data_IF_034053772479
#
_entry.id   IF_034053772479
#
_cell.length_a   1.000
_cell.length_b   1.000
_cell.length_c   1.000
_cell.angle_alpha   90.00
_cell.angle_beta   90.00
_cell.angle_gamma   90.00
#
_symmetry.space_group_name_H-M   'P 1'
#
loop_
_entity.id
_entity.type
_entity.pdbx_description
1 polymer ?
#
# COMPACT_ATOMS: atom_id res chain seq x y z
N UNK A 1 -18.97 11.01 9.80
CA UNK A 1 -18.42 9.87 10.76
C UNK A 1 -17.27 10.18 11.14
N UNK A 2 -17.29 9.89 12.68
CA UNK A 2 -16.51 10.21 13.70
C UNK A 2 -14.81 9.50 13.13
N UNK A 3 -13.74 10.08 13.02
CA UNK A 3 -12.37 9.74 12.26
C UNK A 3 -11.45 10.35 13.26
N UNK A 4 -10.53 9.37 13.70
CA UNK A 4 -9.08 9.92 14.47
C UNK A 4 -7.97 10.17 14.24
N UNK A 5 -7.75 11.33 14.21
CA UNK A 5 -6.40 11.86 13.54
C UNK A 5 -4.88 12.47 14.80
N UNK A 6 -4.35 11.90 14.76
CA UNK A 6 -3.08 11.87 15.79
C UNK A 6 -2.50 10.67 16.02
N UNK A 7 -1.63 10.17 16.78
CA UNK A 7 -0.64 9.32 17.32
C UNK A 7 -1.48 7.95 17.75
N UNK A 8 -1.24 6.84 17.26
CA UNK A 8 -1.65 5.41 17.69
C UNK A 8 -0.05 5.21 18.58
N UNK A 9 -0.23 4.43 19.94
CA UNK A 9 0.92 4.07 20.42
C UNK A 9 -0.03 2.64 20.44
N UNK A 10 1.12 1.92 19.90
CA UNK A 10 0.80 -0.03 20.19
C UNK A 10 1.38 -0.78 20.61
N UNK A 11 1.13 -1.43 22.10
CA UNK A 11 1.97 -2.86 22.32
C UNK A 11 1.38 -3.82 21.46
N UNK A 12 2.03 -5.25 21.09
CA UNK A 12 0.99 -6.11 21.09
C UNK A 12 2.09 -7.26 21.81
N UNK A 13 1.19 -7.59 23.04
CA UNK A 13 1.39 -8.28 24.02
C UNK A 13 1.66 -9.27 23.55
N UNK A 14 0.60 -10.47 23.56
CA UNK A 14 0.40 -11.91 23.13
C UNK A 14 -0.99 -12.10 23.02
N UNK A 15 -1.16 -13.49 21.99
CA UNK A 15 -2.12 -13.87 21.41
C UNK A 15 -2.43 -15.68 21.89
N UNK A 16 -3.90 -15.91 22.14
CA UNK A 16 -3.77 -17.17 23.03
C UNK A 16 -4.85 -18.26 22.14
N UNK A 17 -4.62 -18.88 22.02
CA UNK A 17 -6.18 -20.26 21.51
C UNK A 17 -6.32 -19.95 20.03
N UNK A 18 -4.82 -19.75 19.55
CA UNK A 18 -5.54 -19.31 17.69
C UNK A 18 -5.37 -20.32 17.18
N UNK A 19 -6.45 -21.03 16.07
CA UNK A 19 -6.85 -21.83 15.66
C UNK A 19 -6.42 -21.28 14.46
N UNK A 20 -5.31 -23.03 13.71
CA UNK A 20 -5.31 -23.09 12.30
C UNK A 20 -6.36 -23.19 11.37
N UNK A 21 -6.07 -22.84 10.14
CA UNK A 21 -7.45 -23.02 9.01
C UNK A 21 -7.25 -24.15 8.80
N UNK A 22 -8.17 -24.53 7.90
CA UNK A 22 -8.33 -26.23 7.63
C UNK A 22 -7.38 -26.28 6.10
N UNK A 23 -6.89 -24.69 5.47
CA UNK A 23 -6.13 -25.07 4.91
C UNK A 23 -4.59 -24.83 5.40
N UNK A 24 -4.27 -24.46 6.30
CA UNK A 24 -2.54 -24.77 6.94
C UNK A 24 -2.72 -26.33 7.72
N UNK A 25 -4.14 -26.63 7.78
CA UNK A 25 -3.82 -28.98 7.68
C UNK A 25 -3.91 -29.43 7.09
N UNK A 26 -3.95 -29.43 5.84
CA UNK A 26 -4.09 -30.04 4.69
C UNK A 26 -2.74 -30.54 4.06
N UNK A 27 -1.84 -29.87 4.11
CA UNK A 27 -0.26 -30.76 4.32
C UNK A 27 -0.06 -31.63 5.60
N UNK A 28 -0.10 -31.26 6.47
CA UNK A 28 -0.11 -32.73 7.57
C UNK A 28 -0.89 -33.87 7.30
N UNK A 29 -2.21 -33.84 6.60
CA UNK A 29 -2.54 -35.46 6.59
C UNK A 29 -2.01 -36.70 5.48
N UNK A 30 -0.74 -36.67 5.73
CA UNK A 30 -0.32 -38.01 5.09
C UNK A 30 -0.73 -38.96 5.35
N UNK A 31 -1.53 -40.22 4.62
CA UNK A 31 -2.31 -41.07 5.44
C UNK A 31 -0.86 -42.20 5.45
N UNK A 32 -1.61 -42.44 7.20
CA UNK A 32 -1.00 -43.50 7.98
C UNK A 32 -0.31 -42.97 9.44
N UNK A 33 -0.37 -41.59 9.56
CA UNK A 33 0.34 -41.15 11.17
C UNK A 33 -0.87 -40.52 12.17
N UNK A 34 -0.50 -40.82 12.97
CA UNK A 34 -1.62 -39.76 13.99
C UNK A 34 -1.76 -38.42 13.92
N UNK A 35 -2.95 -37.76 13.91
CA UNK A 35 -3.33 -36.35 14.10
C UNK A 35 -2.11 -35.82 15.06
N UNK A 36 -0.68 -35.15 14.27
CA UNK A 36 0.01 -34.56 15.58
C UNK A 36 -0.37 -32.61 15.22
N UNK A 37 -0.79 -32.60 16.30
CA UNK A 37 -1.29 -30.80 16.12
C UNK A 37 0.14 -30.51 15.55
N UNK A 38 -0.18 -29.84 14.26
CA UNK A 38 0.80 -29.15 13.76
C UNK A 38 0.88 -27.88 14.42
N UNK A 39 1.74 -27.13 15.07
CA UNK A 39 2.35 -25.56 15.28
C UNK A 39 2.54 -24.88 14.42
N UNK A 40 2.00 -23.77 14.44
CA UNK A 40 1.93 -22.51 13.66
C UNK A 40 3.38 -21.59 13.88
N UNK A 41 3.67 -21.07 12.97
CA UNK A 41 4.61 -19.99 12.63
C UNK A 41 3.79 -18.12 12.97
N UNK A 42 3.02 -18.11 14.09
CA UNK A 42 2.77 -16.68 14.11
C UNK A 42 3.26 -15.60 14.02
N UNK A 43 2.57 -14.54 13.22
CA UNK A 43 2.94 -12.79 13.40
C UNK A 43 1.95 -12.30 12.82
N UNK A 44 1.63 -10.86 13.60
CA UNK A 44 0.44 -10.24 13.48
C UNK A 44 0.84 -8.39 12.58
N UNK A 45 0.32 -8.74 11.76
CA UNK A 45 -0.08 -7.23 10.55
C UNK A 45 -1.09 -6.22 11.32
N UNK A 46 -0.44 -5.57 11.74
CA UNK A 46 -1.20 -4.19 12.19
C UNK A 46 -1.50 -3.24 11.23
N UNK A 47 -3.03 -3.01 11.18
CA UNK A 47 -3.86 -2.05 10.07
C UNK A 47 -4.21 -1.14 10.02
N UNK A 48 -4.39 0.10 9.36
CA UNK A 48 -5.31 1.27 9.88
C UNK A 48 -6.27 1.51 8.47
N UNK A 49 -7.40 1.31 8.68
CA UNK A 49 -8.31 1.35 7.26
C UNK A 49 -8.08 0.53 6.02
N UNK A 50 -7.58 -0.82 6.49
CA UNK A 50 -6.90 -1.63 5.53
C UNK A 50 -5.88 -1.30 4.90
N UNK A 51 -4.44 -0.65 5.62
CA UNK A 51 -3.44 0.08 5.19
C UNK A 51 -2.58 -0.14 5.85
N UNK A 52 -2.13 -1.80 5.59
CA UNK A 52 -0.93 -2.26 6.16
C UNK A 52 0.53 -1.49 6.82
N UNK A 53 0.20 -0.72 8.28
CA UNK A 53 1.20 -0.15 9.30
C UNK A 53 2.20 -0.61 9.50
N UNK A 54 2.47 -2.25 9.63
CA UNK A 54 3.13 -2.97 10.42
C UNK A 54 3.15 -4.12 10.57
N UNK A 55 4.30 -4.88 11.14
CA UNK A 55 4.29 -6.06 11.48
C UNK A 55 5.17 -6.45 12.77
N UNK A 56 4.58 -7.88 13.18
CA UNK A 56 5.14 -7.81 14.54
C UNK A 56 6.66 -9.12 14.07
N UNK A 57 7.41 -9.49 15.03
CA UNK A 57 8.51 -10.77 14.32
C UNK A 57 7.87 -12.02 14.55
N UNK A 58 7.99 -12.86 14.22
CA UNK A 58 7.40 -14.33 13.64
C UNK A 58 7.71 -15.07 14.86
N UNK A 59 6.70 -15.51 15.81
CA UNK A 59 7.36 -16.90 17.04
C UNK A 59 7.26 -18.07 16.17
N UNK A 60 8.11 -18.71 16.59
CA UNK A 60 8.43 -20.03 15.74
C UNK A 60 7.23 -21.36 16.92
N UNK A 61 6.57 -22.71 15.85
CA UNK A 61 5.47 -23.26 16.35
C UNK A 61 4.94 -22.98 18.05
N UNK A 62 4.11 -21.90 17.65
CA UNK A 62 3.12 -22.09 19.01
C UNK A 62 1.40 -21.64 18.69
N UNK A 63 0.74 -21.82 19.49
CA UNK A 63 -0.86 -21.40 19.17
C UNK A 63 -1.06 -20.46 20.15
N UNK A 64 0.46 -19.96 20.94
CA UNK A 64 0.37 -18.84 22.33
C UNK A 64 1.39 -17.97 22.30
N UNK A 65 1.52 -17.20 20.94
CA UNK A 65 2.60 -16.65 20.96
C UNK A 65 2.58 -15.29 21.41
N UNK A 66 4.16 -14.72 22.28
CA UNK A 66 4.34 -13.71 23.40
C UNK A 66 5.32 -12.76 22.27
N UNK A 67 5.10 -11.78 21.95
CA UNK A 67 5.42 -10.93 21.33
C UNK A 67 6.17 -9.51 22.22
N UNK A 68 5.38 -8.52 22.97
CA UNK A 68 5.93 -7.87 24.00
C UNK A 68 6.35 -6.84 22.83
N UNK A 69 5.76 -6.28 21.66
CA UNK A 69 5.99 -5.48 20.43
C UNK A 69 5.56 -4.11 20.52
N UNK A 70 6.69 -3.56 20.41
CA UNK A 70 5.77 -1.55 20.71
C UNK A 70 6.08 -1.17 18.93
N UNK A 71 4.95 -0.18 18.88
CA UNK A 71 4.53 0.05 17.59
C UNK A 71 4.07 1.75 17.99
N UNK A 72 4.67 2.53 16.41
CA UNK A 72 3.85 4.13 16.57
C UNK A 72 3.70 4.46 15.42
N UNK A 73 2.49 4.90 15.11
CA UNK A 73 2.46 5.49 13.92
C UNK A 73 1.23 6.30 14.05
N UNK A 74 1.44 7.55 13.18
CA UNK A 74 0.84 8.45 13.05
C UNK A 74 -0.32 8.36 11.95
N UNK A 75 -1.78 9.00 12.39
CA UNK A 75 -3.29 8.41 11.26
C UNK A 75 -3.76 9.83 11.33
N UNK A 76 -4.36 9.71 9.78
CA UNK A 76 -5.15 10.94 9.65
C UNK A 76 -6.52 10.60 9.08
N UNK A 77 -7.34 11.02 9.77
CA UNK A 77 -9.18 10.65 9.37
C UNK A 77 -9.25 8.98 9.27
N UNK A 78 -8.39 8.48 10.50
CA UNK A 78 -8.83 6.88 10.44
C UNK A 78 -9.68 6.33 11.38
N UNK A 79 -9.91 5.17 10.91
CA UNK A 79 -12.01 4.68 11.21
C UNK A 79 -11.60 3.47 11.96
N UNK A 80 -10.62 2.57 11.60
CA UNK A 80 -10.47 1.37 12.04
C UNK A 80 -8.80 0.90 12.04
N UNK A 81 -8.90 0.27 13.47
CA UNK A 81 -7.23 -0.74 13.90
C UNK A 81 -7.47 -1.97 13.73
N UNK A 82 -7.02 -2.34 12.26
CA UNK A 82 -7.36 -3.81 12.52
C UNK A 82 -6.00 -4.53 13.11
N UNK A 83 -6.03 -6.07 13.07
CA UNK A 83 -5.27 -6.84 13.48
C UNK A 83 -5.01 -8.01 12.74
N UNK A 84 -4.52 -8.55 11.98
CA UNK A 84 -4.34 -10.10 11.26
C UNK A 84 -3.29 -10.72 11.36
N UNK A 85 -3.82 -12.20 11.88
CA UNK A 85 -2.50 -13.26 12.60
C UNK A 85 -2.51 -14.21 10.68
N UNK A 86 -0.75 -14.29 11.14
CA UNK A 86 -0.59 -14.99 9.93
C UNK A 86 0.19 -16.21 10.08
N UNK A 87 0.05 -17.02 9.70
CA UNK A 87 1.42 -18.60 10.04
C UNK A 87 2.33 -17.79 8.78
N UNK A 88 3.70 -17.99 8.90
CA UNK A 88 4.39 -17.86 7.82
C UNK A 88 4.71 -19.26 7.30
N UNK A 89 4.64 -19.47 6.34
CA UNK A 89 4.66 -20.66 5.44
C UNK A 89 5.42 -20.45 4.26
N UNK A 90 6.25 -21.22 3.74
CA UNK A 90 6.35 -21.55 2.14
C UNK A 90 5.67 -21.83 1.35
N UNK A 91 4.98 -21.77 0.28
CA UNK A 91 5.62 -20.51 -0.17
C UNK A 91 4.71 -18.89 -0.08
N UNK A 92 3.39 -19.11 0.67
CA UNK A 92 3.31 -17.58 1.08
C UNK A 92 2.25 -18.30 2.57
N UNK A 93 2.44 -16.78 2.98
CA UNK A 93 1.83 -16.97 4.62
C UNK A 93 0.45 -17.17 4.60
N UNK A 94 0.18 -18.37 5.54
CA UNK A 94 -1.47 -18.42 5.49
C UNK A 94 -2.13 -17.47 6.65
N UNK A 95 -3.47 -17.52 6.06
CA UNK A 95 -3.56 -16.42 7.16
C UNK A 95 -4.53 -17.28 8.14
N UNK A 96 -4.44 -16.84 9.35
CA UNK A 96 -5.51 -17.52 10.48
C UNK A 96 -6.41 -16.74 11.09
N UNK A 97 -6.50 -15.43 11.80
CA UNK A 97 -7.46 -15.20 12.10
C UNK A 97 -7.05 -13.60 12.28
N UNK A 98 -8.09 -12.87 12.15
CA UNK A 98 -8.22 -11.46 12.20
C UNK A 98 -9.29 -10.56 13.11
N UNK A 99 -9.12 -9.40 13.30
CA UNK A 99 -10.49 -8.52 14.27
C UNK A 99 -9.88 -7.22 14.13
N UNK A 100 -10.82 -6.31 14.33
CA UNK A 100 -10.77 -4.70 13.90
C UNK A 100 -11.22 -4.15 14.72
N UNK A 101 -10.98 -2.99 15.65
CA UNK A 101 -11.85 -2.62 16.55
C UNK A 101 -11.83 -1.08 15.90
N UNK A 102 -13.04 0.05 16.10
CA UNK A 102 -12.93 1.43 16.00
C UNK A 102 -12.41 2.39 16.47
N UNK A 103 -11.42 3.39 15.94
CA UNK A 103 -11.24 4.38 16.86
C UNK A 103 -11.76 5.27 17.77
N UNK A 104 -13.05 5.35 17.45
CA UNK A 104 -13.94 5.81 18.07
C UNK A 104 -14.57 4.53 19.83
N UNK A 105 -14.35 3.37 19.53
CA UNK A 105 -14.81 2.75 20.63
C UNK A 105 -13.34 2.80 21.47
N UNK A 106 -12.29 2.73 20.87
CA UNK A 106 -10.78 3.17 21.63
C UNK A 106 -10.70 4.71 22.36
N UNK A 107 -11.51 5.27 21.75
CA UNK A 107 -11.38 6.91 22.55
C UNK A 107 -12.39 6.95 23.39
N UNK A 108 -13.95 6.26 23.30
CA UNK A 108 -14.75 6.18 24.30
C UNK A 108 -14.29 5.27 25.26
N UNK A 109 -13.77 4.20 25.30
CA UNK A 109 -13.25 3.06 26.60
C UNK A 109 -12.17 3.99 27.24
N UNK A 110 -11.56 4.35 26.82
CA UNK A 110 -10.15 5.74 27.42
C UNK A 110 -10.84 6.32 28.58
N UNK A 111 -11.96 7.26 27.76
CA UNK A 111 -12.35 8.59 28.93
C UNK A 111 -13.40 7.67 29.52
N UNK A 112 -14.07 6.43 29.57
CA UNK A 112 -14.71 5.87 30.70
C UNK A 112 -13.93 5.31 32.01
N UNK A 113 -12.49 5.02 31.34
CA UNK A 113 -12.02 4.65 32.51
C UNK A 113 -10.57 5.53 33.37
N UNK A 114 -10.92 6.57 32.70
CA UNK A 114 -9.95 7.98 33.06
C UNK A 114 -8.22 7.56 32.76
N UNK A 115 -8.11 6.64 31.67
CA UNK A 115 -7.10 6.57 31.59
C UNK A 115 -6.74 6.62 29.71
N UNK A 116 -5.44 7.34 29.37
CA UNK A 116 -5.38 7.57 27.84
C UNK A 116 -4.56 5.82 27.08
N UNK A 117 -4.87 4.78 28.14
CA UNK A 117 -4.51 3.52 27.68
C UNK A 117 -5.28 2.41 27.64
N UNK A 118 -5.78 1.83 26.76
CA UNK A 118 -7.03 0.66 26.60
C UNK A 118 -5.41 -0.60 26.70
N UNK A 119 -5.83 -1.05 27.67
CA UNK A 119 -5.33 -2.66 27.75
C UNK A 119 -6.14 -3.68 28.12
N UNK A 120 -6.25 -4.58 26.60
CA UNK A 120 -7.90 -5.04 26.30
C UNK A 120 -7.38 -6.82 25.39
N UNK A 121 -8.31 -7.39 25.55
CA UNK A 121 -8.25 -8.64 25.09
C UNK A 121 -9.36 -8.27 24.12
N UNK A 122 -8.78 -8.62 22.59
CA UNK A 122 -10.10 -8.82 21.47
C UNK A 122 -10.18 -10.05 21.01
N UNK A 123 -11.10 -10.63 20.79
CA UNK A 123 -11.31 -11.78 20.25
C UNK A 123 -11.21 -11.86 18.55
N UNK A 124 -10.62 -12.68 18.23
CA UNK A 124 -10.22 -12.90 16.84
C UNK A 124 -11.22 -13.64 15.84
N UNK A 125 -11.26 -13.97 14.91
CA UNK A 125 -12.60 -14.33 13.93
C UNK A 125 -11.66 -15.51 13.16
N UNK A 126 -11.79 -16.52 12.83
CA UNK A 126 -12.89 -17.17 13.23
C UNK A 126 -12.51 -18.13 14.96
N UNK A 127 -11.38 -17.84 15.47
CA UNK A 127 -10.66 -18.23 16.84
C UNK A 127 -9.62 -17.41 17.35
N UNK A 128 -9.78 -17.55 18.81
CA UNK A 128 -8.75 -16.79 19.72
C UNK A 128 -8.80 -15.40 20.18
N UNK A 129 -8.16 -15.10 20.96
CA UNK A 129 -7.44 -13.89 21.45
C UNK A 129 -6.12 -13.02 21.03
N UNK A 130 -6.31 -12.03 20.87
CA UNK A 130 -4.91 -10.99 21.13
C UNK A 130 -4.94 -9.93 22.06
N UNK A 131 -4.38 -9.94 22.84
CA UNK A 131 -4.06 -8.96 24.16
C UNK A 131 -3.24 -7.78 23.54
N UNK A 132 -3.52 -6.60 23.54
CA UNK A 132 -3.06 -5.32 23.15
C UNK A 132 -3.36 -3.82 24.22
N UNK A 133 -2.14 -2.96 24.17
CA UNK A 133 -2.66 -1.96 24.52
C UNK A 133 -2.23 -0.77 24.05
N UNK A 134 -2.85 0.15 23.85
CA UNK A 134 -3.15 0.76 23.01
C UNK A 134 -3.55 2.06 23.71
N UNK A 135 -2.60 3.18 23.39
CA UNK A 135 -2.76 4.93 23.54
C UNK A 135 -3.15 5.71 22.53
N UNK A 136 -3.90 6.54 23.02
CA UNK A 136 -4.69 7.01 21.42
C UNK A 136 -4.39 8.43 22.11
N UNK A 137 -3.31 9.76 21.18
CA UNK A 137 -2.54 10.95 21.54
C UNK A 137 -3.66 11.59 19.89
N UNK A 138 -4.64 12.36 20.75
CA UNK A 138 -5.73 12.99 19.54
C UNK A 138 -4.70 14.25 19.35
N UNK A 139 -4.33 14.58 17.63
CA UNK A 139 -4.45 16.06 18.06
C UNK A 139 -4.56 17.41 18.43
N UNK A 140 -6.14 17.36 18.55
CA UNK A 140 -6.27 18.14 19.35
C UNK A 140 -6.46 18.42 20.75
N UNK A 141 -5.61 17.26 21.54
CA UNK A 141 -5.19 17.37 23.07
C UNK A 141 -4.31 18.12 23.21
N UNK A 142 -3.31 18.27 22.54
CA UNK A 142 -1.96 19.25 22.51
C UNK A 142 -2.44 20.67 23.77
N UNK A 143 -3.82 21.14 23.54
CA UNK A 143 -4.28 22.44 24.14
C UNK A 143 -3.65 22.18 25.97
N UNK A 144 -4.50 20.86 26.17
CA UNK A 144 -4.55 20.79 27.71
C UNK A 144 -3.48 19.70 28.65
N UNK A 145 -2.17 20.28 28.68
CA UNK A 145 -1.15 19.74 29.69
C UNK A 145 -0.61 20.75 29.92
N UNK A 146 -0.44 21.48 31.28
CA UNK A 146 0.04 22.59 32.31
C UNK A 146 1.48 22.73 31.62
N UNK A 147 2.10 23.75 31.44
CA UNK A 147 3.73 24.31 31.07
C UNK A 147 4.40 23.57 32.71
N UNK A 148 4.52 22.39 31.91
CA UNK A 148 5.96 21.87 33.13
C UNK A 148 7.43 22.41 32.74
N UNK A 149 7.63 23.59 33.76
CA UNK A 149 8.93 24.89 32.87
C UNK A 149 9.71 23.80 32.55
N UNK A 150 10.71 24.36 31.66
CA UNK A 150 11.85 23.57 31.32
C UNK A 150 12.78 24.61 31.62
N UNK A 151 13.73 23.61 32.73
CA UNK A 151 15.19 23.79 33.08
C UNK A 151 15.85 22.96 31.85
N UNK A 152 16.54 24.53 31.62
CA UNK A 152 17.36 23.73 30.29
C UNK A 152 18.59 23.41 30.61
N UNK A 153 19.09 21.89 30.47
CA UNK A 153 19.89 21.26 29.99
C UNK A 153 20.42 21.17 28.88
N UNK A 154 21.70 22.12 28.38
CA UNK A 154 22.85 21.67 27.19
C UNK A 154 22.46 20.67 26.56
N UNK A 155 22.06 20.08 25.12
CA UNK A 155 21.96 19.86 24.24
C UNK A 155 21.71 19.06 23.42
N UNK A 156 23.16 19.40 22.25
CA UNK A 156 23.31 19.45 20.71
C UNK A 156 22.30 18.07 19.86
N UNK A 157 21.48 18.74 19.31
CA UNK A 157 21.06 18.54 17.99
C UNK A 157 20.03 19.12 17.09
N UNK A 158 19.69 20.10 16.52
CA UNK A 158 18.70 20.13 15.61
C UNK A 158 18.28 19.10 14.43
N UNK A 159 17.90 18.63 15.17
CA UNK A 159 16.80 17.66 13.63
C UNK A 159 15.61 18.34 12.72
N UNK A 160 16.35 18.74 11.41
CA UNK A 160 15.82 19.92 10.91
C UNK A 160 14.07 18.91 10.31
N UNK A 161 13.37 20.18 9.99
CA UNK A 161 12.18 19.40 9.62
C UNK A 161 11.76 19.04 8.34
N UNK A 162 10.86 17.82 8.71
CA UNK A 162 11.09 16.86 7.01
C UNK A 162 10.30 17.70 6.20
N UNK A 163 11.39 17.16 5.40
CA UNK A 163 11.03 18.19 4.10
C UNK A 163 9.93 17.24 3.48
N UNK A 164 8.59 17.91 3.12
CA UNK A 164 7.45 17.58 1.79
C UNK A 164 7.95 16.76 0.87
N UNK A 165 7.77 15.50 0.85
CA UNK A 165 8.23 14.56 -0.74
C UNK A 165 7.38 15.15 -1.85
N UNK A 166 8.33 15.64 -2.40
CA UNK A 166 7.47 15.87 -4.29
C UNK A 166 6.74 15.23 -4.94
N UNK A 167 5.32 15.28 -5.44
CA UNK A 167 4.94 14.47 -5.55
C UNK A 167 4.90 14.76 -7.32
N UNK A 168 5.19 13.95 -8.24
CA UNK A 168 5.13 14.25 -9.73
C UNK A 168 3.73 13.71 -10.15
N UNK A 169 2.15 14.54 -10.89
CA UNK A 169 1.69 14.52 -11.26
C UNK A 169 1.74 14.49 -13.02
N UNK A 170 1.47 13.00 -13.69
CA UNK A 170 1.34 13.07 -15.22
C UNK A 170 0.44 12.05 -15.80
N UNK A 171 -0.83 12.60 -16.48
CA UNK A 171 -1.84 11.93 -16.73
C UNK A 171 -2.69 10.89 -15.75
N UNK A 172 -2.97 11.56 -14.85
CA UNK A 172 -3.83 11.05 -13.75
C UNK A 172 -2.73 9.99 -12.77
N UNK A 173 -1.69 9.68 -12.87
CA UNK A 173 -0.48 9.17 -11.99
C UNK A 173 -0.05 9.96 -10.81
N UNK A 174 -0.17 9.65 -9.61
CA UNK A 174 0.79 10.59 -8.68
C UNK A 174 1.91 9.91 -8.58
N UNK A 175 2.84 9.99 -9.24
CA UNK A 175 4.43 8.94 -9.11
C UNK A 175 5.10 10.25 -7.81
N UNK A 176 5.17 9.06 -6.55
CA UNK A 176 6.61 9.63 -5.51
C UNK A 176 7.45 8.48 -5.73
N UNK A 177 8.67 9.16 -5.25
CA UNK A 177 9.63 8.19 -5.31
C UNK A 177 9.86 7.75 -4.17
N UNK A 178 10.29 6.18 -4.23
CA UNK A 178 10.45 5.27 -3.74
C UNK A 178 11.61 4.53 -3.37
N UNK A 179 11.46 3.62 -2.92
CA UNK A 179 12.73 2.46 -2.54
C UNK A 179 12.22 1.31 -2.61
N UNK A 180 12.77 0.98 -4.06
CA UNK A 180 12.78 -0.67 -4.91
C UNK A 180 13.40 -1.84 -3.77
N UNK A 181 12.40 -2.60 -3.14
CA UNK A 181 13.32 -3.28 -1.92
C UNK A 181 13.73 -5.03 -2.96
N UNK A 182 12.99 -5.00 -3.99
CA UNK A 182 13.35 -6.29 -4.73
C UNK A 182 13.58 -5.56 -6.51
N UNK A 183 14.07 -6.56 -7.50
CA UNK A 183 14.81 -6.17 -8.61
C UNK A 183 13.30 -5.80 -9.09
N UNK A 184 13.48 -4.61 -9.49
CA UNK A 184 11.98 -3.86 -10.24
C UNK A 184 12.03 -3.65 -11.81
N UNK A 185 11.56 -3.41 -12.61
CA UNK A 185 11.45 -3.49 -14.26
C UNK A 185 10.04 -1.90 -14.39
N UNK A 186 11.36 -1.27 -15.01
CA UNK A 186 10.58 -0.02 -15.45
C UNK A 186 9.21 -0.55 -16.58
N UNK A 187 8.01 -0.08 -16.15
CA UNK A 187 6.64 -0.46 -16.84
C UNK A 187 6.59 0.33 -18.27
N UNK A 188 7.40 1.62 -18.27
CA UNK A 188 7.76 2.01 -19.68
C UNK A 188 8.81 1.56 -20.78
N UNK A 189 10.11 1.60 -20.11
CA UNK A 189 10.62 1.43 -20.95
C UNK A 189 11.17 -0.39 -20.64
N UNK A 190 10.91 -1.26 -19.72
CA UNK A 190 10.73 -2.75 -19.38
C UNK A 190 12.10 -2.95 -18.90
N UNK A 191 13.31 -2.29 -18.67
CA UNK A 191 14.92 -2.07 -18.44
C UNK A 191 14.71 -2.10 -16.98
N UNK A 192 15.37 -2.42 -16.46
CA UNK A 192 15.98 -2.48 -14.53
C UNK A 192 15.88 -1.17 -14.37
N UNK A 193 15.33 -1.29 -13.14
CA UNK A 193 15.47 0.00 -12.05
C UNK A 193 16.60 0.22 -11.22
N UNK A 194 17.90 0.84 -11.65
CA UNK A 194 19.16 0.31 -10.59
C UNK A 194 19.55 1.89 -9.82
N UNK A 195 20.14 1.83 -8.85
CA UNK A 195 20.41 2.85 -7.91
C UNK A 195 20.70 2.87 -6.52
N UNK A 196 21.22 3.79 -5.80
CA UNK A 196 21.09 3.89 -4.69
C UNK A 196 20.00 4.61 -4.01
N UNK A 197 19.48 4.30 -2.69
CA UNK A 197 18.09 5.02 -2.09
C UNK A 197 17.13 4.62 -3.18
N UNK A 198 16.60 5.77 -3.23
CA UNK A 198 14.93 6.15 -3.95
C UNK A 198 15.60 5.62 -5.56
N UNK A 199 15.12 4.40 -5.84
CA UNK A 199 15.63 4.30 -7.54
C UNK A 199 15.17 4.40 -8.61
N UNK A 200 13.33 4.85 -7.94
CA UNK A 200 12.46 4.64 -9.04
C UNK A 200 11.16 5.49 -8.77
N UNK A 201 10.08 5.96 -9.14
CA UNK A 201 8.99 6.71 -9.38
C UNK A 201 8.02 5.29 -8.95
N UNK A 202 7.19 5.38 -8.50
CA UNK A 202 5.58 4.38 -8.19
C UNK A 202 4.27 5.37 -7.96
N UNK A 203 3.87 5.25 -8.89
CA UNK A 203 2.14 5.84 -8.22
C UNK A 203 1.51 5.52 -7.31
N UNK A 204 1.40 6.33 -6.77
CA UNK A 204 0.13 6.18 -5.28
C UNK A 204 -0.81 5.12 -5.84
N UNK A 205 -1.61 5.76 -6.58
CA UNK A 205 -2.91 5.09 -7.54
C UNK A 205 -2.95 3.45 -7.77
N UNK A 206 -2.01 2.93 -9.15
CA UNK A 206 -2.32 2.00 -9.50
C UNK A 206 -0.89 1.01 -9.36
N UNK A 207 0.27 1.80 -8.35
CA UNK A 207 1.23 0.81 -8.08
C UNK A 207 2.08 0.77 -9.34
N UNK A 208 1.99 1.50 -10.90
CA UNK A 208 2.85 1.37 -11.80
C UNK A 208 3.80 2.02 -11.57
N UNK A 209 5.50 1.37 -11.84
CA UNK A 209 6.76 1.51 -11.21
C UNK A 209 6.98 2.28 -12.67
N UNK A 210 8.02 3.34 -12.39
CA UNK A 210 8.81 3.59 -13.55
C UNK A 210 10.36 4.31 -13.10
N UNK A 211 11.09 4.54 -13.98
CA UNK A 211 12.84 5.12 -14.01
C UNK A 211 12.07 6.57 -13.44
N UNK A 212 12.94 7.40 -12.89
CA UNK A 212 13.31 8.98 -12.49
C UNK A 212 13.09 9.39 -13.85
N UNK A 213 13.41 8.87 -14.63
CA UNK A 213 13.42 9.64 -16.06
C UNK A 213 12.36 9.14 -16.94
N UNK A 214 11.50 8.14 -16.88
CA UNK A 214 10.40 7.69 -17.45
C UNK A 214 9.33 8.07 -17.21
N UNK A 215 9.10 8.32 -16.01
CA UNK A 215 7.53 9.04 -15.27
C UNK A 215 6.75 10.25 -15.96
N UNK A 216 7.66 11.51 -16.83
CA UNK A 216 7.33 12.39 -17.76
C UNK A 216 6.94 11.24 -18.98
N UNK A 217 7.68 10.36 -19.85
CA UNK A 217 6.52 9.79 -20.95
C UNK A 217 5.86 8.98 -20.88
N UNK A 218 5.35 8.84 -19.16
CA UNK A 218 4.15 8.00 -19.14
C UNK A 218 2.62 8.56 -20.12
N UNK A 219 2.40 8.11 -21.51
CA UNK A 219 1.06 8.73 -22.21
C UNK A 219 0.09 7.96 -21.41
N UNK A 220 -0.54 6.82 -21.09
CA UNK A 220 -1.31 6.18 -20.64
C UNK A 220 -1.95 6.94 -19.70
N UNK A 221 -3.40 6.74 -19.43
CA UNK A 221 -3.94 7.61 -17.93
C UNK A 221 -3.90 6.62 -17.23
N UNK A 222 -3.89 7.43 -15.96
CA UNK A 222 -4.11 6.07 -14.43
C UNK A 222 -5.77 6.00 -14.22
N UNK A 223 -5.73 4.45 -14.48
CA UNK A 223 -7.07 3.73 -14.08
C UNK A 223 -7.55 4.16 -12.63
N UNK A 224 -7.09 4.64 -11.66
CA UNK A 224 -7.97 4.75 -10.23
C UNK A 224 -7.51 5.98 -10.02
N UNK A 225 -7.68 7.18 -10.88
CA UNK A 225 -8.15 8.33 -10.06
C UNK A 225 -9.70 8.59 -11.04
N UNK A 226 -10.55 9.01 -9.97
CA UNK A 226 -11.88 8.96 -9.94
C UNK A 226 -12.04 10.57 -10.93
N UNK A 227 -12.62 10.64 -12.11
CA UNK A 227 -12.43 11.59 -13.11
C UNK A 227 -13.52 12.92 -12.39
N UNK A 228 -12.85 13.86 -11.57
CA UNK A 228 -13.38 14.94 -11.27
C UNK A 228 -13.27 15.93 -12.42
N UNK A 229 -14.39 15.93 -13.37
CA UNK A 229 -14.53 16.83 -14.76
C UNK A 229 -15.05 16.09 -15.76
N UNK A 230 -16.40 16.50 -16.48
CA UNK A 230 -16.32 16.11 -17.83
C UNK A 230 -15.81 15.41 -18.67
N UNK A 231 -16.05 14.54 -18.93
CA UNK A 231 -15.50 13.94 -20.45
C UNK A 231 -15.58 14.73 -21.50
N UNK A 232 -15.71 15.83 -21.68
CA UNK A 232 -16.07 16.51 -23.14
C UNK A 232 -14.30 17.37 -23.20
N UNK A 233 -13.32 17.16 -22.39
CA UNK A 233 -12.13 17.17 -23.05
C UNK A 233 -11.02 15.98 -23.47
N UNK A 234 -11.42 15.09 -23.66
CA UNK A 234 -11.13 14.27 -24.19
C UNK A 234 -11.47 14.05 -25.60
N UNK A 235 -11.56 15.44 -26.13
CA UNK A 235 -11.95 15.75 -27.91
C UNK A 235 -11.08 16.34 -28.10
N UNK A 236 -9.46 17.14 -26.85
CA UNK A 236 -8.57 17.23 -26.77
C UNK A 236 -7.43 16.52 -27.38
N UNK A 237 -7.03 15.82 -27.01
CA UNK A 237 -6.11 14.63 -27.18
C UNK A 237 -6.87 13.66 -28.17
N UNK A 238 -6.90 13.60 -29.38
CA UNK A 238 -6.89 12.64 -30.80
C UNK A 238 -6.61 11.13 -31.12
N UNK A 239 -6.44 10.61 -29.55
CA UNK A 239 -5.73 9.43 -29.69
C UNK A 239 -6.33 8.82 -28.34
N UNK A 240 -7.66 8.24 -28.01
CA UNK A 240 -8.51 7.51 -27.01
C UNK A 240 -8.35 5.88 -27.68
N UNK A 241 -6.46 6.20 -27.53
CA UNK A 241 -6.71 4.21 -27.47
C UNK A 241 -7.26 3.32 -26.71
N UNK A 242 -8.05 2.27 -26.80
CA UNK A 242 -8.97 1.58 -25.67
C UNK A 242 -9.02 0.29 -26.53
N UNK A 243 -7.77 -0.56 -26.76
CA UNK A 243 -7.71 -2.01 -26.70
C UNK A 243 -7.52 -2.70 -25.54
N UNK A 244 -8.59 -3.45 -25.10
CA UNK A 244 -8.43 -4.20 -23.90
C UNK A 244 -7.40 -5.03 -24.16
N UNK A 245 -6.93 -5.75 -23.16
CA UNK A 245 -5.96 -6.89 -23.18
C UNK A 245 -6.67 -8.10 -23.00
N UNK A 246 -6.22 -9.16 -23.60
CA UNK A 246 -6.78 -10.04 -23.24
C UNK A 246 -5.99 -11.63 -22.12
N UNK A 247 -6.36 -11.22 -21.01
CA UNK A 247 -5.50 -11.82 -20.11
C UNK A 247 -6.06 -12.72 -19.91
N UNK A 248 -4.95 -14.36 -19.80
CA UNK A 248 -5.14 -15.97 -19.70
C UNK A 248 -3.79 -16.20 -18.28
N UNK A 249 -4.79 -16.87 -17.71
CA UNK A 249 -3.67 -17.77 -16.34
C UNK A 249 -2.40 -18.13 -17.19
N UNK A 250 -0.96 -17.80 -17.36
CA UNK A 250 -0.27 -18.25 -17.61
C UNK A 250 0.88 -18.99 -16.48
N UNK A 251 1.41 -20.30 -17.18
CA UNK A 251 2.63 -20.97 -16.31
C UNK A 251 4.04 -19.95 -16.61
N UNK A 252 4.88 -19.46 -15.95
CA UNK A 252 5.80 -19.47 -16.49
C UNK A 252 7.01 -20.30 -15.74
N UNK A 253 7.44 -21.05 -16.75
CA UNK A 253 9.09 -21.88 -16.22
C UNK A 253 9.97 -21.19 -16.14
N UNK A 254 10.20 -19.75 -16.14
CA UNK A 254 11.70 -18.70 -15.62
C UNK A 254 11.14 -17.79 -14.71
N UNK A 255 11.92 -17.45 -13.78
CA UNK A 255 11.29 -16.10 -13.28
C UNK A 255 11.47 -14.89 -14.14
N UNK A 256 9.98 -14.33 -14.29
CA UNK A 256 8.81 -13.25 -14.77
C UNK A 256 8.55 -12.05 -14.30
N UNK A 257 8.60 -10.98 -14.54
CA UNK A 257 7.75 -10.12 -14.18
C UNK A 257 6.59 -9.46 -14.46
N UNK A 258 5.77 -8.65 -13.82
CA UNK A 258 5.16 -8.15 -14.05
C UNK A 258 5.56 -6.68 -14.76
N UNK A 259 4.66 -6.56 -15.71
CA UNK A 259 5.18 -5.50 -16.72
C UNK A 259 4.05 -4.11 -16.52
N UNK A 260 3.63 -4.27 -14.96
CA UNK A 260 2.79 -3.10 -14.69
C UNK A 260 3.26 -2.55 -13.40
N UNK A 261 3.75 -3.63 -12.47
CA UNK A 261 3.95 -2.90 -10.95
C UNK A 261 5.82 -3.18 -10.79
N UNK A 262 5.72 -4.03 -11.85
CA UNK A 262 7.71 -4.35 -11.97
C UNK A 262 8.32 -5.36 -11.10
N UNK A 263 7.56 -5.83 -10.68
CA UNK A 263 7.75 -7.26 -9.01
C UNK A 263 7.75 -8.00 -9.62
N UNK A 264 8.69 -9.60 -9.59
CA UNK A 264 8.11 -10.61 -9.84
C UNK A 264 7.18 -11.31 -9.65
N UNK A 265 6.46 -12.12 -10.69
CA UNK A 265 5.43 -13.10 -10.69
C UNK A 265 6.24 -14.24 -9.92
N UNK A 266 5.32 -14.59 -8.71
CA UNK A 266 5.82 -15.18 -7.51
C UNK A 266 4.81 -16.85 -8.19
N UNK A 267 5.67 -17.90 -7.64
CA UNK A 267 4.96 -19.11 -7.32
C UNK A 267 5.51 -20.15 -8.05
N UNK A 268 5.07 -21.49 -8.37
CA UNK A 268 5.79 -22.66 -9.16
C UNK A 268 4.71 -22.91 -10.39
N UNK A 269 3.18 -22.43 -10.15
CA UNK A 269 2.26 -22.60 -11.28
C UNK A 269 1.15 -21.30 -11.26
N UNK A 270 0.52 -21.15 -12.40
CA UNK A 270 -0.05 -19.98 -12.45
C UNK A 270 -0.13 -18.69 -12.05
N UNK A 271 1.35 -18.30 -12.19
CA UNK A 271 2.08 -16.82 -11.44
C UNK A 271 1.21 -15.57 -11.85
N UNK A 272 0.94 -15.68 -12.90
CA UNK A 272 0.24 -14.50 -13.26
C UNK A 272 -0.34 -14.71 -14.46
N UNK A 273 -1.03 -13.44 -15.25
CA UNK A 273 -1.65 -13.43 -16.71
C UNK A 273 -0.82 -13.11 -17.84
N UNK A 274 -0.88 -13.68 -18.85
CA UNK A 274 -0.32 -13.29 -20.04
C UNK A 274 -1.50 -12.66 -21.22
N UNK A 275 -0.98 -11.94 -21.71
CA UNK A 275 -1.72 -11.12 -22.50
C UNK A 275 -1.79 -11.85 -23.80
N UNK A 276 -2.57 -12.72 -24.50
CA UNK A 276 -2.34 -13.80 -26.02
C UNK A 276 -2.02 -12.80 -26.88
N UNK A 277 -2.65 -11.39 -27.14
CA UNK A 277 -2.12 -10.76 -28.26
C UNK A 277 -0.87 -9.96 -28.48
N UNK A 278 -0.21 -9.62 -27.10
CA UNK A 278 0.89 -8.95 -26.85
C UNK A 278 2.12 -9.18 -25.81
N UNK A 279 1.78 -10.20 -25.46
CA UNK A 279 2.41 -10.97 -24.28
C UNK A 279 3.00 -10.79 -22.72
N UNK A 280 1.80 -9.27 -22.99
CA UNK A 280 2.00 -8.45 -21.61
C UNK A 280 1.68 -9.47 -20.58
N UNK A 281 2.55 -9.59 -19.04
CA UNK A 281 2.92 -10.22 -18.15
C UNK A 281 2.55 -9.67 -17.09
N UNK A 282 0.89 -10.04 -15.93
CA UNK A 282 0.97 -9.09 -15.04
C UNK A 282 0.64 -10.08 -13.90
N UNK A 283 0.49 -9.64 -12.42
CA UNK A 283 -0.23 -10.24 -11.48
C UNK A 283 -1.84 -10.23 -11.91
N UNK A 284 -2.22 -10.95 -11.13
CA UNK A 284 -3.34 -10.95 -10.90
C UNK A 284 -4.64 -10.02 -10.37
N UNK A 285 -3.80 -9.48 -9.20
CA UNK A 285 -4.23 -7.66 -8.64
C UNK A 285 -3.61 -6.89 -9.66
N UNK A 286 -2.59 -7.23 -10.37
CA UNK A 286 -2.78 -5.57 -11.64
C UNK A 286 -3.33 -5.79 -12.83
N UNK A 287 -4.24 -6.98 -13.10
CA UNK A 287 -5.01 -7.20 -14.15
C UNK A 287 -5.93 -5.48 -13.99
N UNK A 288 -6.77 -5.48 -13.25
CA UNK A 288 -7.65 -4.31 -13.06
C UNK A 288 -6.72 -2.82 -13.52
N UNK A 289 -5.67 -2.83 -13.38
CA UNK A 289 -5.05 -1.08 -13.18
C UNK A 289 -4.35 -0.89 -14.39
N UNK A 290 -4.58 -2.39 -15.36
CA UNK A 290 -3.47 -1.93 -16.86
C UNK A 290 -4.16 -0.98 -17.53
N UNK A 291 -3.46 -0.41 -18.28
CA UNK A 291 -4.11 0.70 -19.33
C UNK A 291 -4.69 -0.29 -20.70
N UNK A 292 -5.54 -0.11 -21.38
CA UNK A 292 -6.88 -0.84 -22.36
C UNK A 292 -5.32 -0.33 -23.80
N UNK A 293 -4.48 -0.54 -23.56
CA UNK A 293 -3.64 -0.06 -25.04
C UNK A 293 -2.56 -1.36 -25.19
N UNK A 294 -3.13 -2.65 -25.89
CA UNK A 294 -2.82 -3.78 -25.82
C UNK A 294 -2.26 -4.02 -27.28
N UNK A 295 -1.24 -4.48 -27.78
CA UNK A 295 -0.42 -4.56 -28.96
C UNK A 295 0.29 -2.80 -28.96
N UNK A 296 0.72 -1.75 -28.56
CA UNK A 296 1.04 -0.72 -28.64
C UNK A 296 2.40 -1.19 -27.89
N UNK A 297 3.49 -0.30 -28.19
CA UNK A 297 4.65 0.00 -27.30
C UNK A 297 4.71 1.43 -26.66
N UNK A 298 4.28 1.45 -25.10
CA UNK A 298 4.45 2.92 -24.55
C UNK A 298 5.94 3.23 -24.76
N UNK A 299 7.08 3.31 -25.16
CA UNK A 299 8.31 3.88 -25.61
C UNK A 299 8.17 4.62 -26.72
N UNK A 300 7.84 3.54 -27.28
CA UNK A 300 7.27 3.98 -29.14
C UNK A 300 6.61 5.32 -29.06
N UNK A 301 5.43 4.95 -28.46
CA UNK A 301 4.38 6.22 -28.54
C UNK A 301 4.74 6.99 -27.73
N UNK A 302 5.28 7.16 -26.88
CA UNK A 302 5.90 8.55 -26.31
C UNK A 302 7.21 8.82 -26.98
N UNK A 303 7.85 8.42 -27.86
CA UNK A 303 8.74 8.98 -28.67
C UNK A 303 7.86 9.79 -30.13
N UNK A 304 7.13 9.27 -30.67
CA UNK A 304 5.96 9.87 -32.00
C UNK A 304 5.25 11.34 -31.35
N UNK A 305 4.79 10.98 -30.09
CA UNK A 305 3.86 11.89 -29.15
C UNK A 305 4.99 13.37 -29.38
N UNK A 306 6.27 12.83 -28.72
CA UNK A 306 7.40 14.13 -27.98
C UNK A 306 7.73 14.88 -29.85
N UNK A 307 7.80 13.61 -30.70
CA UNK A 307 8.13 14.44 -32.40
C UNK A 307 7.20 15.13 -32.59
N UNK A 308 5.87 15.20 -32.34
CA UNK A 308 4.80 15.81 -32.90
C UNK A 308 4.23 17.08 -31.72
N UNK A 309 5.42 16.97 -30.69
CA UNK A 309 5.42 18.00 -29.77
C UNK A 309 4.08 18.28 -28.62
N UNK A 310 3.35 17.15 -28.57
CA UNK A 310 2.51 16.82 -27.49
C UNK A 310 3.40 15.93 -26.35
N UNK A 311 3.56 16.64 -25.35
CA UNK A 311 4.06 16.41 -23.60
C UNK A 311 2.74 16.19 -22.93
N UNK A 312 2.82 15.23 -21.79
CA UNK A 312 1.99 15.18 -20.96
C UNK A 312 1.33 15.77 -20.51
N UNK A 313 2.59 17.15 -20.10
CA UNK A 313 2.25 18.12 -19.16
C UNK A 313 1.26 19.41 -19.79
N UNK A 314 1.57 19.18 -20.90
CA UNK A 314 0.73 20.50 -21.57
C UNK A 314 -1.02 20.27 -21.15
N UNK A 315 -1.34 19.35 -20.95
CA UNK A 315 -2.86 19.13 -20.50
C UNK A 315 -3.62 19.96 -19.04
N UNK A 316 -2.22 20.18 -18.37
CA UNK A 316 -2.90 20.81 -17.01
C UNK A 316 -3.05 22.44 -16.39
N UNK A 317 -2.10 22.86 -17.48
CA UNK A 317 -1.23 24.40 -17.58
C UNK A 317 -2.71 25.35 -18.21
N UNK A 318 -3.51 24.74 -18.81
CA UNK A 318 -4.82 25.77 -19.43
C UNK A 318 -5.83 25.91 -18.82
N UNK A 319 -5.45 26.65 -17.63
CA UNK A 319 -6.73 27.26 -16.89
C UNK A 319 -6.08 28.49 -15.41
N UNK A 320 -5.81 29.25 -16.68
CA UNK A 320 -5.66 30.83 -15.14
C UNK A 320 -6.90 31.34 -16.64
N UNK A 321 -7.90 31.41 -15.71
CA UNK A 321 -9.02 32.43 -16.67
C UNK A 321 -7.95 33.99 -16.01
N UNK A 322 -7.75 34.69 -17.26
CA UNK A 322 -7.66 35.94 -16.95
C UNK A 322 -9.16 36.78 -16.61
N UNK A 323 -9.49 37.15 -15.26
CA UNK A 323 -10.39 37.88 -14.94
C UNK A 323 -10.48 39.36 -15.17
N UNK A 324 -11.45 40.45 -16.10
CA UNK A 324 -10.82 41.04 -17.16
C UNK A 324 -10.33 42.45 -16.78
N UNK A 325 -10.25 43.38 -17.15
CA UNK A 325 -10.15 45.02 -17.13
C UNK A 325 -11.60 45.10 -17.64
N UNK A 326 -11.75 46.04 -15.71
CA UNK A 326 -13.21 46.99 -16.08
C UNK A 326 -12.63 48.29 -16.44
N UNK A 327 -12.92 48.70 -17.45
CA UNK A 327 -12.93 50.21 -17.53
C UNK A 327 -13.57 50.84 -16.75
N UNK A 328 -12.99 52.11 -16.12
CA UNK A 328 -13.54 53.04 -15.66
C UNK A 328 -13.10 54.43 -15.93
N UNK A 329 -13.73 55.14 -16.69
CA UNK A 329 -13.38 56.58 -17.56
C UNK A 329 -12.48 57.28 -18.02
#
# INVERSE_FOLDING_TARGET
MPSFTGTVKLKICEAVELKPTDLTTRHANVVGSKPQLMLIDPYVSINVDDILISRSSTKQRTFKPVWNEYFTAEVHGAQNLGFTVFHAALPSDDFVANCSVSFDELANSAKEQGSNENDIWIDLEPGGKIHVVIELVSADNVAAEKPREFKQRQGLNRRRGAMRRRVHQVNGHKFMATILRQPTFCSHCREFIWGLGKQGYQCQVCTCVVHKRCHEFVVTKCPGMKDSTNDELAAGSRFNINIPHRFVVHNYKRPTFCDHCGSMLYGLFRQGLQCEACNMNVHKRCQKNVANNCGINPKQMAEILSAMGISGDKLTKRKKKVSGQSFHF
#
